data_IF_043796207917
#
_entry.id   IF_043796207917
#
_cell.length_a   1.000
_cell.length_b   1.000
_cell.length_c   1.000
_cell.angle_alpha   90.00
_cell.angle_beta   90.00
_cell.angle_gamma   90.00
#
_symmetry.space_group_name_H-M   'P 1'
#
loop_
_entity.id
_entity.type
_entity.pdbx_description
1 polymer ?
#
# COMPACT_ATOMS: atom_id res chain seq x y z
N UNK A 1 -37.47 29.09 0.78
CA UNK A 1 -36.35 30.02 0.88
C UNK A 1 -35.05 30.10 1.51
N UNK A 2 -33.57 29.65 1.01
CA UNK A 2 -32.29 28.79 1.44
C UNK A 2 -32.29 30.02 2.03
N UNK A 3 -31.70 30.06 3.55
CA UNK A 3 -31.02 31.18 4.23
C UNK A 3 -29.50 31.23 3.91
N UNK A 4 -28.94 32.25 3.62
CA UNK A 4 -27.79 32.81 3.62
C UNK A 4 -27.03 32.31 4.23
N UNK A 5 -26.71 31.82 5.10
CA UNK A 5 -25.66 30.98 6.08
C UNK A 5 -24.95 30.30 5.48
N UNK A 6 -24.04 30.41 4.09
CA UNK A 6 -22.81 30.07 3.56
C UNK A 6 -21.71 30.89 3.92
N UNK A 7 -20.25 29.91 4.09
CA UNK A 7 -19.14 30.59 4.83
C UNK A 7 -18.65 31.82 3.83
N UNK A 8 -19.23 31.41 2.59
CA UNK A 8 -18.86 33.08 1.98
C UNK A 8 -19.90 34.00 1.96
N UNK A 9 -20.76 33.72 2.14
CA UNK A 9 -22.36 35.18 2.49
C UNK A 9 -21.14 35.39 3.77
N UNK A 10 -20.79 35.04 4.37
CA UNK A 10 -20.29 35.58 6.11
C UNK A 10 -18.76 35.76 5.65
N UNK A 11 -18.32 35.97 4.93
CA UNK A 11 -16.77 36.40 4.07
C UNK A 11 -17.58 37.68 3.91
N UNK A 12 -17.86 37.45 3.05
CA UNK A 12 -18.93 39.05 2.26
C UNK A 12 -19.05 40.29 3.16
N UNK A 13 -20.18 39.48 4.22
CA UNK A 13 -20.91 40.41 4.93
C UNK A 13 -19.89 41.09 5.91
N UNK A 14 -18.91 41.00 6.38
CA UNK A 14 -17.79 41.71 7.47
C UNK A 14 -17.43 42.83 6.47
N UNK A 15 -17.45 43.09 4.77
CA UNK A 15 -17.02 43.90 4.09
C UNK A 15 -18.23 44.88 3.61
N UNK A 16 -19.65 44.57 4.38
CA UNK A 16 -20.43 45.89 3.45
C UNK A 16 -20.58 46.93 4.36
N UNK A 17 -20.36 47.50 3.39
CA UNK A 17 -20.85 49.64 3.53
C UNK A 17 -20.97 50.52 2.53
N UNK A 18 -21.58 51.50 2.84
CA UNK A 18 -22.51 52.41 1.40
C UNK A 18 -21.97 52.61 0.22
N UNK A 19 -21.19 51.89 -0.40
CA UNK A 19 -20.19 51.69 -1.35
C UNK A 19 -20.42 50.15 -2.12
N UNK A 20 -20.81 49.15 -0.79
CA UNK A 20 -20.25 48.03 -1.24
C UNK A 20 -21.53 47.00 -0.62
N UNK A 21 -22.28 46.14 -1.24
CA UNK A 21 -23.50 45.52 -0.45
C UNK A 21 -23.40 44.15 -1.23
N UNK A 22 -23.09 43.13 -0.46
CA UNK A 22 -23.10 41.69 -1.23
C UNK A 22 -24.53 41.08 -2.09
N UNK A 23 -23.65 40.52 -3.03
CA UNK A 23 -24.83 40.47 -3.78
C UNK A 23 -24.64 38.29 -4.28
N UNK A 24 -25.86 38.11 -3.56
CA UNK A 24 -25.68 36.33 -3.43
C UNK A 24 -25.60 35.61 -4.40
N UNK A 25 -26.16 36.24 -5.80
CA UNK A 25 -26.83 36.21 -7.46
C UNK A 25 -25.34 35.85 -7.94
N UNK A 26 -24.46 36.91 -7.69
CA UNK A 26 -23.47 36.96 -8.55
C UNK A 26 -22.47 35.83 -8.40
N UNK A 27 -21.57 34.96 -9.21
CA UNK A 27 -20.46 34.13 -8.82
C UNK A 27 -19.68 34.78 -8.06
N UNK A 28 -19.04 34.29 -7.11
CA UNK A 28 -18.51 34.60 -5.81
C UNK A 28 -16.91 35.23 -6.21
N UNK A 29 -16.16 34.48 -7.41
CA UNK A 29 -14.88 35.73 -8.06
C UNK A 29 -15.15 36.66 -8.07
N UNK A 30 -16.44 37.30 -8.97
CA UNK A 30 -16.97 38.16 -9.55
C UNK A 30 -17.03 39.30 -8.12
N UNK A 31 -18.02 38.53 -7.17
CA UNK A 31 -17.84 39.27 -6.08
C UNK A 31 -16.92 39.90 -5.47
N UNK A 32 -15.74 38.92 -5.13
CA UNK A 32 -14.63 39.25 -4.92
C UNK A 32 -13.79 40.37 -5.51
N UNK A 33 -13.25 40.02 -6.89
CA UNK A 33 -13.04 41.41 -7.37
C UNK A 33 -14.01 42.71 -7.46
N UNK A 34 -15.22 42.73 -7.39
CA UNK A 34 -16.31 43.76 -7.02
C UNK A 34 -15.60 44.74 -5.85
N UNK A 35 -15.49 43.71 -4.72
CA UNK A 35 -15.13 44.29 -3.37
C UNK A 35 -13.90 44.62 -3.40
N UNK A 36 -13.15 44.06 -4.07
CA UNK A 36 -11.59 44.50 -4.33
C UNK A 36 -11.67 46.24 -4.92
N UNK A 37 -12.17 46.19 -5.92
CA UNK A 37 -12.52 47.53 -6.20
C UNK A 37 -13.54 48.42 -5.69
N UNK A 38 -14.07 48.15 -5.20
CA UNK A 38 -15.13 49.16 -4.35
C UNK A 38 -13.95 49.68 -2.53
N UNK A 39 -13.70 48.38 -2.52
CA UNK A 39 -12.32 49.36 -1.24
C UNK A 39 -11.52 49.84 -1.71
N UNK A 40 -10.61 49.69 -2.89
CA UNK A 40 -9.68 50.55 -3.61
C UNK A 40 -8.83 49.59 -3.10
N UNK A 41 -8.38 48.19 -2.47
CA UNK A 41 -7.67 47.54 -1.65
C UNK A 41 -5.86 47.43 -2.90
N UNK A 42 -5.27 47.77 -2.26
CA UNK A 42 -3.71 47.56 -2.88
C UNK A 42 -3.16 45.85 -2.98
N UNK A 43 -2.00 45.64 -4.12
CA UNK A 43 -2.17 44.32 -4.23
C UNK A 43 -1.75 43.56 -2.48
N UNK A 44 -0.93 44.20 -2.27
CA UNK A 44 -0.75 43.52 -0.71
C UNK A 44 -2.00 42.86 0.34
N UNK A 45 -2.98 43.92 -0.13
CA UNK A 45 -4.18 43.76 0.93
C UNK A 45 -4.98 42.58 -0.04
N UNK A 46 -5.21 42.84 -1.45
CA UNK A 46 -5.57 41.87 -2.45
C UNK A 46 -5.07 40.34 -1.92
N UNK A 47 -3.82 40.19 -2.18
CA UNK A 47 -3.61 38.79 -1.89
C UNK A 47 -3.29 38.21 -0.55
N UNK A 48 -3.71 38.81 0.36
CA UNK A 48 -4.05 38.59 2.10
C UNK A 48 -5.60 37.87 1.78
N UNK A 49 -6.64 38.75 1.73
CA UNK A 49 -8.20 38.04 1.19
C UNK A 49 -8.67 37.30 0.16
N UNK A 50 -7.58 37.46 -0.39
CA UNK A 50 -8.03 36.51 -2.01
C UNK A 50 -7.48 35.13 -1.13
N UNK A 51 -6.60 35.06 -0.43
CA UNK A 51 -5.83 33.80 0.59
C UNK A 51 -6.77 33.28 1.22
N UNK A 52 -7.68 33.80 1.96
CA UNK A 52 -8.97 33.63 3.05
C UNK A 52 -10.16 33.50 1.92
N UNK A 53 -10.39 34.34 0.83
CA UNK A 53 -11.61 33.59 0.34
C UNK A 53 -11.46 33.01 -0.77
N UNK A 54 -10.39 32.25 -0.86
CA UNK A 54 -9.92 30.73 -1.61
C UNK A 54 -10.04 29.71 -0.61
N UNK A 55 -9.76 29.95 0.44
CA UNK A 55 -10.30 28.46 1.44
C UNK A 55 -11.62 28.58 1.54
N UNK A 56 -12.57 29.68 1.60
CA UNK A 56 -13.73 29.81 1.53
C UNK A 56 -14.50 28.80 0.56
N UNK A 57 -14.22 29.49 -0.45
CA UNK A 57 -14.37 28.52 -1.95
C UNK A 57 -14.27 26.77 -1.58
N UNK A 58 -13.05 26.54 -1.38
CA UNK A 58 -12.69 25.25 -1.39
C UNK A 58 -13.55 24.41 -0.30
N UNK A 59 -13.64 25.34 1.21
CA UNK A 59 -14.64 24.64 2.20
C UNK A 59 -15.87 24.29 1.59
N UNK A 60 -16.70 25.17 0.75
CA UNK A 60 -18.19 25.19 0.19
C UNK A 60 -17.90 24.32 -1.17
N UNK A 61 -16.99 24.03 -1.97
CA UNK A 61 -16.77 23.36 -2.88
C UNK A 61 -16.70 22.08 -2.59
N UNK A 62 -16.13 21.40 -1.54
CA UNK A 62 -15.51 20.48 -0.91
C UNK A 62 -16.58 19.90 0.13
N UNK A 63 -18.23 20.27 0.60
CA UNK A 63 -19.11 20.09 0.83
C UNK A 63 -20.08 19.59 -0.29
N UNK A 64 -20.13 19.60 -1.45
CA UNK A 64 -20.56 19.31 -2.09
C UNK A 64 -20.21 18.08 -3.11
N UNK A 65 -19.11 17.41 -2.22
CA UNK A 65 -18.38 15.52 -2.45
C UNK A 65 -18.37 15.45 -3.72
N UNK A 66 -16.78 16.41 -4.14
CA UNK A 66 -16.28 15.92 -5.10
C UNK A 66 -14.83 14.91 -4.51
N UNK A 67 -15.14 14.28 -5.29
CA UNK A 67 -13.75 13.07 -4.84
C UNK A 67 -12.84 13.53 -4.93
N UNK A 68 -11.61 13.50 -4.03
CA UNK A 68 -10.47 13.84 -4.29
C UNK A 68 -9.98 13.50 -5.53
N UNK A 69 -8.97 13.80 -5.98
CA UNK A 69 -8.13 13.75 -7.52
C UNK A 69 -7.10 12.77 -7.28
N UNK A 70 -6.30 11.88 -7.96
CA UNK A 70 -5.46 11.55 -7.75
C UNK A 70 -3.93 11.80 -7.11
N UNK A 71 -3.76 12.95 -7.49
CA UNK A 71 -2.86 13.61 -6.85
C UNK A 71 -2.99 13.70 -4.89
N UNK A 72 -3.86 14.47 -4.52
CA UNK A 72 -4.23 14.63 -3.11
C UNK A 72 -4.43 12.83 -2.65
N UNK A 73 -5.17 11.66 -3.48
CA UNK A 73 -4.50 10.69 -2.84
C UNK A 73 -3.67 10.57 -2.62
N UNK A 74 -2.61 10.27 -3.64
CA UNK A 74 -0.96 10.47 -3.58
C UNK A 74 -0.17 10.80 -2.38
N UNK A 75 -0.84 12.22 -2.59
CA UNK A 75 -0.60 13.18 -1.26
C UNK A 75 -0.67 12.11 0.44
N UNK A 76 -2.05 11.64 0.27
CA UNK A 76 -2.41 11.33 1.98
C UNK A 76 -1.98 10.03 2.22
N UNK A 77 -1.66 8.95 0.81
CA UNK A 77 -1.09 7.88 0.79
C UNK A 77 0.81 7.84 1.28
N UNK A 78 1.24 8.75 1.30
CA UNK A 78 2.20 9.18 1.23
C UNK A 78 2.84 9.45 2.83
N UNK A 79 1.73 9.88 3.64
CA UNK A 79 1.56 10.13 4.94
C UNK A 79 0.49 9.07 5.91
N UNK A 80 0.19 8.24 5.28
CA UNK A 80 -0.55 6.80 5.86
C UNK A 80 0.26 6.15 7.20
N UNK A 81 -0.09 5.63 8.06
CA UNK A 81 0.50 5.00 9.36
C UNK A 81 -0.65 4.51 9.74
N UNK A 82 -0.63 3.97 11.11
CA UNK A 82 -1.66 3.31 11.70
C UNK A 82 -2.63 4.02 12.29
N UNK A 83 -2.37 5.10 12.60
CA UNK A 83 -3.80 6.23 13.86
C UNK A 83 -4.56 6.85 11.94
N UNK A 84 -3.45 6.98 11.11
CA UNK A 84 -3.88 7.51 9.95
C UNK A 84 -4.61 6.55 8.68
N UNK A 85 -5.70 6.10 8.12
CA UNK A 85 -5.53 5.48 6.66
C UNK A 85 -6.67 6.78 6.10
N UNK A 86 -6.40 7.35 4.74
CA UNK A 86 -7.35 8.20 3.99
C UNK A 86 -8.92 7.45 3.94
N UNK A 87 -9.52 8.28 4.33
CA UNK A 87 -10.71 8.04 4.31
C UNK A 87 -11.55 8.84 2.80
N UNK A 88 -11.65 8.10 1.89
CA UNK A 88 -11.96 8.76 0.35
C UNK A 88 -13.75 9.42 0.70
N UNK A 89 -14.26 9.43 1.98
CA UNK A 89 -15.74 9.58 1.89
C UNK A 89 -15.67 10.88 2.46
N UNK A 90 -14.12 11.37 3.05
CA UNK A 90 -14.32 12.44 3.92
C UNK A 90 -13.60 13.45 3.36
N UNK A 91 -14.33 14.79 3.05
CA UNK A 91 -13.07 15.83 2.69
C UNK A 91 -11.59 15.91 2.50
N UNK A 92 -11.03 16.04 1.51
CA UNK A 92 -9.47 16.23 1.87
C UNK A 92 -8.89 17.26 2.71
N UNK A 93 -9.96 18.09 3.06
CA UNK A 93 -9.13 19.52 3.92
C UNK A 93 -9.52 18.80 5.35
N UNK A 94 -10.33 17.86 5.44
CA UNK A 94 -10.80 17.28 6.86
C UNK A 94 -9.56 15.98 6.97
N UNK A 95 -9.94 15.52 6.14
CA UNK A 95 -8.21 14.62 6.50
C UNK A 95 -7.56 14.96 6.39
N UNK A 96 -6.49 15.93 5.67
CA UNK A 96 -5.48 16.83 5.99
C UNK A 96 -5.35 17.51 7.76
N UNK A 97 -6.72 17.84 7.80
CA UNK A 97 -6.41 18.45 9.47
C UNK A 97 -6.53 17.22 10.82
N UNK A 98 -7.50 16.06 10.30
CA UNK A 98 -6.70 14.78 11.12
C UNK A 98 -5.64 14.62 10.80
N UNK A 99 -4.82 14.22 9.65
CA UNK A 99 -3.49 13.67 9.60
C UNK A 99 -2.80 14.65 10.60
N UNK A 100 -2.75 16.12 10.39
CA UNK A 100 -2.04 16.98 11.57
C UNK A 100 -1.89 17.18 12.48
N UNK A 101 -3.36 16.79 13.01
CA UNK A 101 -3.61 16.46 14.43
C UNK A 101 -3.19 15.31 14.92
N UNK A 102 -3.17 14.35 14.60
CA UNK A 102 -2.50 13.05 14.85
C UNK A 102 -1.28 12.49 14.64
N UNK A 103 -0.05 13.39 13.55
CA UNK A 103 1.47 13.35 13.21
C UNK A 103 1.99 14.06 14.02
N UNK A 104 1.18 15.32 14.75
CA UNK A 104 1.51 16.33 15.84
C UNK A 104 2.96 16.84 15.48
N UNK A 105 2.65 17.46 14.33
CA UNK A 105 3.81 17.98 13.37
C UNK A 105 4.34 19.40 14.07
N UNK A 106 5.65 19.72 14.81
CA UNK A 106 5.75 21.36 14.60
C UNK A 106 5.66 21.89 13.53
N UNK A 107 6.16 23.23 13.83
CA UNK A 107 5.40 24.31 13.09
C UNK A 107 6.29 24.34 11.29
N UNK A 108 7.45 24.03 11.50
CA UNK A 108 8.71 23.95 10.43
C UNK A 108 8.16 22.58 9.46
N UNK A 109 7.71 21.69 9.96
CA UNK A 109 7.64 20.57 8.95
C UNK A 109 5.93 20.45 8.50
N UNK A 110 4.90 21.24 9.46
CA UNK A 110 3.45 21.32 8.78
C UNK A 110 3.68 22.02 7.93
N UNK A 111 4.26 23.08 8.14
CA UNK A 111 4.26 24.50 6.90
C UNK A 111 4.81 23.73 5.64
N UNK A 112 5.60 22.69 5.69
CA UNK A 112 6.37 21.78 4.28
C UNK A 112 5.13 21.35 4.14
N UNK A 113 4.60 20.29 5.19
CA UNK A 113 3.76 19.81 4.66
C UNK A 113 2.29 20.32 3.52
N UNK A 114 1.81 21.15 4.65
CA UNK A 114 0.91 21.91 4.06
C UNK A 114 0.93 22.87 2.38
N UNK A 115 2.34 22.88 2.30
CA UNK A 115 2.53 23.06 1.13
C UNK A 115 2.54 22.26 -0.18
N UNK A 116 3.21 21.21 0.30
CA UNK A 116 2.98 19.37 -0.69
C UNK A 116 1.09 19.61 -0.55
N UNK A 117 0.30 19.56 0.34
CA UNK A 117 -0.94 19.06 0.55
C UNK A 117 -1.62 20.43 -0.40
N UNK A 118 -1.23 21.96 -0.75
CA UNK A 118 -1.65 22.92 -1.56
C UNK A 118 -0.94 22.92 -2.58
N UNK A 119 0.11 22.22 -3.47
CA UNK A 119 0.35 21.82 -4.62
C UNK A 119 -0.77 20.09 -5.02
N UNK A 120 -0.60 19.89 -4.57
CA UNK A 120 -2.22 18.44 -5.14
C UNK A 120 -3.19 19.12 -5.34
N UNK A 121 -3.58 19.39 -4.17
CA UNK A 121 -4.46 20.41 -4.83
C UNK A 121 -4.99 21.10 -6.17
N UNK A 122 -3.68 22.08 -6.53
CA UNK A 122 -3.39 22.37 -7.68
C UNK A 122 -3.46 21.65 -8.84
N UNK A 123 -2.87 20.63 -8.46
CA UNK A 123 -2.86 20.04 -9.60
C UNK A 123 -3.97 19.00 -9.96
N UNK A 124 -4.98 18.78 -9.40
CA UNK A 124 -5.94 18.20 -9.35
C UNK A 124 -7.07 19.26 -10.23
N UNK A 125 -6.61 20.53 -9.38
CA UNK A 125 -7.74 21.36 -10.08
C UNK A 125 -7.39 21.91 -11.71
N UNK A 126 -6.18 21.54 -11.85
CA UNK A 126 -5.35 21.85 -13.13
C UNK A 126 -6.10 20.71 -14.23
N UNK A 127 -5.67 19.47 -13.70
CA UNK A 127 -6.30 18.57 -15.05
C UNK A 127 -7.62 18.24 -14.59
N UNK A 128 -8.59 18.76 -14.06
CA UNK A 128 -9.98 18.74 -13.97
C UNK A 128 -10.50 19.68 -15.05
N UNK A 129 -9.62 20.95 -15.11
CA UNK A 129 -10.08 21.87 -15.83
C UNK A 129 -9.77 21.55 -17.35
N UNK A 130 -8.44 21.19 -17.80
CA UNK A 130 -8.22 20.44 -19.17
C UNK A 130 -9.44 19.52 -19.65
N UNK A 131 -9.50 18.48 -18.97
CA UNK A 131 -11.00 17.42 -19.14
C UNK A 131 -12.27 18.01 -19.47
N UNK A 132 -12.52 19.09 -18.74
CA UNK A 132 -13.51 19.68 -19.10
C UNK A 132 -13.89 20.23 -20.28
N UNK A 133 -13.00 20.76 -21.23
CA UNK A 133 -12.55 21.22 -21.68
C UNK A 133 -13.06 20.44 -23.44
N UNK A 134 -13.03 19.33 -23.13
CA UNK A 134 -12.98 18.23 -24.39
C UNK A 134 -14.04 17.02 -23.89
N UNK A 135 -15.26 17.99 -24.37
CA UNK A 135 -16.28 16.96 -24.61
C UNK A 135 -15.83 15.52 -25.54
N UNK A 136 -15.25 14.60 -25.59
CA UNK A 136 -15.09 13.32 -26.75
C UNK A 136 -16.84 13.51 -26.76
N UNK A 137 -17.04 13.67 -28.01
CA UNK A 137 -18.30 13.15 -28.55
C UNK A 137 -18.13 11.90 -29.19
N UNK A 138 -17.92 10.80 -28.26
CA UNK A 138 -17.40 9.38 -29.03
C UNK A 138 -17.55 8.45 -27.56
N UNK A 139 -18.38 7.14 -27.63
CA UNK A 139 -18.54 6.02 -26.59
C UNK A 139 -17.44 5.46 -26.25
N UNK A 140 -16.65 5.42 -25.49
CA UNK A 140 -15.54 5.13 -25.08
C UNK A 140 -15.81 3.77 -24.65
N UNK A 141 -16.57 2.64 -25.13
CA UNK A 141 -16.96 1.76 -23.84
C UNK A 141 -15.37 0.77 -23.44
N UNK A 142 -15.15 1.06 -22.60
CA UNK A 142 -14.51 0.04 -21.93
C UNK A 142 -14.49 0.45 -20.56
N UNK A 143 -15.58 -0.40 -19.84
CA UNK A 143 -15.51 -0.54 -18.49
C UNK A 143 -14.65 -2.51 -18.36
N UNK A 144 -13.71 -2.39 -18.67
CA UNK A 144 -12.80 -3.14 -18.13
C UNK A 144 -12.68 -2.81 -16.31
N UNK A 145 -13.17 -3.90 -16.21
CA UNK A 145 -13.68 -3.95 -14.56
C UNK A 145 -12.35 -4.58 -14.30
N UNK A 146 -11.69 -3.90 -13.51
CA UNK A 146 -9.82 -4.80 -13.46
C UNK A 146 -10.22 -6.12 -12.01
N UNK A 147 -9.85 -6.84 -12.63
CA UNK A 147 -9.91 -8.12 -11.66
C UNK A 147 -9.17 -8.27 -10.82
N UNK A 148 -9.44 -7.96 -9.74
CA UNK A 148 -8.68 -7.87 -8.56
C UNK A 148 -8.89 -9.36 -8.12
N UNK A 149 -8.08 -10.35 -8.71
CA UNK A 149 -8.34 -11.82 -8.42
C UNK A 149 -8.07 -11.91 -6.89
N UNK A 150 -7.30 -11.59 -6.06
CA UNK A 150 -7.33 -11.99 -4.73
C UNK A 150 -8.38 -11.26 -3.59
N UNK A 151 -8.88 -9.94 -4.05
CA UNK A 151 -9.93 -8.87 -3.92
C UNK A 151 -10.87 -10.28 -4.17
N UNK A 152 -11.45 -10.88 -5.44
CA UNK A 152 -13.05 -11.26 -5.64
C UNK A 152 -12.43 -12.86 -5.13
N UNK A 153 -11.50 -13.61 -4.67
CA UNK A 153 -11.42 -14.81 -4.09
C UNK A 153 -11.48 -15.07 -2.37
N UNK A 154 -11.39 -13.40 -2.01
CA UNK A 154 -11.24 -13.33 -0.60
C UNK A 154 -13.12 -13.35 -0.34
N UNK A 155 -13.22 -12.26 -1.71
CA UNK A 155 -15.21 -12.03 -1.79
C UNK A 155 -15.78 -13.17 -1.50
N UNK A 156 -15.61 -14.41 -2.53
CA UNK A 156 -16.02 -15.26 -2.96
C UNK A 156 -15.99 -16.59 -1.27
N UNK A 157 -15.22 -16.06 -0.50
CA UNK A 157 -15.11 -16.83 1.08
C UNK A 157 -15.91 -16.44 1.92
N UNK A 158 -16.44 -15.04 1.60
CA UNK A 158 -17.67 -14.45 2.21
C UNK A 158 -18.41 -16.13 3.63
N UNK A 159 -19.00 -15.60 4.96
CA UNK A 159 -19.20 -16.47 5.80
C UNK A 159 -19.78 -15.79 6.74
N UNK A 160 -20.65 -16.47 7.58
CA UNK A 160 -21.58 -16.49 8.86
C UNK A 160 -20.21 -15.55 9.72
N UNK A 161 -19.54 -14.42 10.42
CA UNK A 161 -18.33 -14.00 10.93
C UNK A 161 -16.83 -13.72 10.07
N UNK A 162 -17.12 -13.63 8.77
CA UNK A 162 -16.16 -13.48 8.12
C UNK A 162 -16.73 -12.75 6.68
N UNK A 163 -16.64 -11.39 6.67
CA UNK A 163 -16.64 -10.41 5.15
C UNK A 163 -15.54 -9.28 4.72
N UNK A 164 -14.96 -9.82 3.39
CA UNK A 164 -13.89 -8.98 3.59
C UNK A 164 -14.06 -7.78 3.52
N UNK A 165 -13.32 -7.54 3.32
CA UNK A 165 -13.60 -5.57 3.91
C UNK A 165 -12.31 -4.55 3.28
N UNK A 166 -11.92 -4.89 2.45
CA UNK A 166 -10.49 -4.56 1.53
C UNK A 166 -9.14 -4.41 2.13
N UNK A 167 -9.00 -5.27 3.27
CA UNK A 167 -7.89 -5.38 3.88
C UNK A 167 -6.72 -5.84 3.04
N UNK A 168 -5.50 -5.90 3.36
CA UNK A 168 -4.27 -6.74 2.91
C UNK A 168 -4.48 -7.80 2.44
N UNK A 169 -4.19 -9.01 1.59
CA UNK A 169 -5.01 -10.46 1.36
C UNK A 169 -4.45 -11.14 2.57
N UNK A 170 -3.41 -11.26 2.76
CA UNK A 170 -3.00 -11.68 3.89
C UNK A 170 -3.74 -12.17 5.67
N UNK A 171 -3.71 -10.46 5.87
CA UNK A 171 -4.36 -10.28 7.06
C UNK A 171 -6.15 -11.36 7.00
N UNK A 172 -6.62 -10.47 5.84
CA UNK A 172 -8.28 -10.77 5.66
C UNK A 172 -8.24 -12.45 5.72
N UNK A 173 -6.90 -12.99 4.94
CA UNK A 173 -6.84 -14.67 5.18
C UNK A 173 -6.56 -15.35 6.35
N UNK A 174 -5.70 -14.88 7.36
CA UNK A 174 -5.73 -14.63 8.63
C UNK A 174 -7.36 -14.51 9.65
N UNK A 175 -7.95 -13.78 9.44
CA UNK A 175 -9.03 -13.84 9.95
C UNK A 175 -10.53 -14.77 9.11
N UNK A 176 -10.08 -15.29 8.14
CA UNK A 176 -11.08 -16.03 7.67
C UNK A 176 -10.62 -17.31 7.89
N UNK A 177 -9.30 -17.83 7.97
CA UNK A 177 -8.42 -18.74 8.78
C UNK A 177 -9.32 -19.07 10.44
N UNK A 178 -9.10 -17.98 11.01
CA UNK A 178 -9.44 -17.32 12.39
C UNK A 178 -10.91 -18.20 12.34
N UNK A 179 -11.98 -17.66 11.71
CA UNK A 179 -13.61 -17.87 11.54
C UNK A 179 -13.87 -19.41 10.96
N UNK A 180 -12.98 -19.98 10.29
CA UNK A 180 -12.95 -21.53 10.03
C UNK A 180 -12.88 -22.44 10.86
N UNK A 181 -11.51 -22.02 11.49
CA UNK A 181 -11.27 -22.49 12.55
C UNK A 181 -12.12 -23.03 13.35
N UNK A 182 -12.80 -21.94 13.89
CA UNK A 182 -14.29 -21.73 14.76
C UNK A 182 -14.97 -22.61 14.35
N UNK A 183 -15.91 -22.57 13.21
CA UNK A 183 -16.58 -23.46 12.53
C UNK A 183 -16.27 -24.77 12.84
N UNK A 184 -15.44 -25.32 12.31
CA UNK A 184 -14.41 -26.57 12.43
C UNK A 184 -14.20 -26.87 14.17
N UNK A 185 -14.21 -26.28 14.89
CA UNK A 185 -14.02 -26.25 16.06
C UNK A 185 -15.94 -26.94 16.64
N UNK A 186 -16.27 -26.31 16.14
CA UNK A 186 -17.65 -26.29 16.76
C UNK A 186 -18.34 -27.97 16.67
N UNK A 187 -18.00 -27.78 15.28
CA UNK A 187 -18.24 -28.97 14.62
C UNK A 187 -17.77 -29.97 15.04
N UNK A 188 -16.62 -29.97 15.24
CA UNK A 188 -15.71 -31.22 16.46
C UNK A 188 -16.49 -31.47 17.77
N UNK A 189 -16.89 -30.34 18.19
CA UNK A 189 -17.46 -30.76 19.74
C UNK A 189 -18.79 -31.23 19.69
N UNK A 190 -19.49 -30.89 18.18
CA UNK A 190 -20.74 -31.47 18.59
C UNK A 190 -20.46 -32.82 18.21
N UNK A 191 -19.82 -33.31 17.33
CA UNK A 191 -19.55 -34.80 16.81
C UNK A 191 -19.03 -35.73 18.31
N UNK A 192 -18.07 -35.44 18.74
CA UNK A 192 -17.14 -36.08 20.23
C UNK A 192 -18.10 -35.83 21.57
N UNK A 193 -18.96 -34.66 21.36
CA UNK A 193 -19.93 -34.33 22.47
C UNK A 193 -19.21 -34.04 24.22
N UNK A 194 -18.08 -33.30 23.89
CA UNK A 194 -17.52 -33.42 24.89
C UNK A 194 -16.07 -32.15 24.73
N UNK A 195 -15.88 -31.02 25.32
CA UNK A 195 -14.34 -30.06 25.13
C UNK A 195 -13.34 -30.75 24.76
N UNK A 196 -12.73 -29.99 23.31
CA UNK A 196 -11.65 -30.57 22.81
C UNK A 196 -10.40 -30.14 23.49
N UNK A 197 -9.60 -31.19 23.72
CA UNK A 197 -7.74 -31.43 23.95
C UNK A 197 -7.10 -30.15 23.14
N UNK A 198 -6.26 -29.56 24.01
CA UNK A 198 -5.17 -28.85 23.02
C UNK A 198 -4.42 -29.46 21.93
N UNK A 199 -4.53 -30.76 22.09
CA UNK A 199 -4.11 -31.62 21.09
C UNK A 199 -5.14 -31.44 19.70
N UNK A 200 -6.22 -31.76 19.86
CA UNK A 200 -7.30 -31.92 19.19
C UNK A 200 -7.27 -30.54 18.64
N UNK A 201 -7.40 -29.22 19.19
CA UNK A 201 -7.79 -28.13 18.74
C UNK A 201 -6.61 -27.57 17.68
N UNK A 202 -5.47 -28.33 18.06
CA UNK A 202 -4.23 -28.47 16.89
C UNK A 202 -4.77 -28.56 15.47
N UNK A 203 -5.32 -30.02 15.98
CA UNK A 203 -5.05 -30.86 14.48
C UNK A 203 -6.02 -30.10 13.56
N UNK A 204 -6.65 -28.63 13.62
CA UNK A 204 -7.15 -28.06 12.61
C UNK A 204 -6.42 -28.23 11.71
N UNK A 205 -5.05 -27.32 11.63
CA UNK A 205 -3.80 -27.22 11.01
C UNK A 205 -3.61 -28.08 9.58
N UNK A 206 -4.20 -29.49 10.57
CA UNK A 206 -3.64 -30.60 9.61
C UNK A 206 -5.20 -31.19 8.27
N UNK A 207 -5.99 -30.52 9.29
CA UNK A 207 -7.33 -30.99 8.43
C UNK A 207 -7.25 -30.62 7.38
N UNK A 208 -7.53 -31.40 6.23
CA UNK A 208 -7.98 -31.23 4.82
C UNK A 208 -8.80 -30.11 4.31
N UNK A 209 -9.79 -29.04 5.35
CA UNK A 209 -10.65 -28.43 4.61
C UNK A 209 -9.33 -27.26 4.78
N UNK A 210 -8.54 -27.19 6.30
CA UNK A 210 -7.19 -25.95 6.39
C UNK A 210 -6.31 -25.95 5.24
N UNK A 211 -5.84 -27.11 4.81
CA UNK A 211 -4.92 -27.50 3.88
C UNK A 211 -5.73 -26.97 2.76
N UNK A 212 -7.13 -27.59 2.12
CA UNK A 212 -7.58 -26.86 0.61
C UNK A 212 -7.67 -25.19 0.88
N UNK A 213 -8.35 -24.98 1.40
CA UNK A 213 -8.17 -23.25 1.83
C UNK A 213 -6.92 -22.68 1.73
N UNK A 214 -6.35 -23.27 2.39
CA UNK A 214 -4.96 -22.61 2.40
C UNK A 214 -3.73 -22.81 1.04
N UNK A 215 -3.86 -24.26 0.22
CA UNK A 215 -3.36 -24.03 -1.25
C UNK A 215 -3.91 -23.20 -2.11
N UNK A 216 -5.50 -23.30 -2.27
CA UNK A 216 -6.51 -21.96 -2.92
C UNK A 216 -6.37 -20.90 -2.73
N UNK A 217 -6.20 -20.39 -1.64
CA UNK A 217 -5.48 -18.83 -1.04
C UNK A 217 -4.16 -18.55 -2.31
N UNK A 218 -3.01 -19.50 -1.66
CA UNK A 218 -1.68 -19.48 -2.02
C UNK A 218 -1.47 -19.81 -3.42
N UNK A 219 -2.43 -20.71 -4.44
CA UNK A 219 -2.63 -20.53 -5.38
C UNK A 219 -3.14 -19.18 -6.22
N UNK A 220 -4.14 -18.70 -5.97
CA UNK A 220 -4.28 -17.48 -6.36
C UNK A 220 -3.03 -16.10 -5.98
N UNK A 221 -2.67 -16.43 -4.96
CA UNK A 221 -2.00 -15.66 -4.56
C UNK A 221 -0.36 -15.52 -5.77
N UNK A 222 0.15 -16.47 -6.36
CA UNK A 222 1.27 -17.05 -7.04
C UNK A 222 0.11 -16.66 -8.84
N UNK A 223 -0.92 -17.08 -9.11
CA UNK A 223 -1.79 -16.34 -10.16
C UNK A 223 -1.27 -14.53 -10.29
N UNK A 224 -1.00 -14.12 -8.92
CA UNK A 224 -1.80 -12.59 -8.93
C UNK A 224 0.48 -12.25 -9.62
N UNK A 225 0.89 -13.33 -8.52
CA UNK A 225 2.30 -12.81 -9.16
C UNK A 225 2.71 -13.14 -10.32
N UNK A 226 2.31 -14.14 -10.92
CA UNK A 226 2.34 -14.62 -12.55
C UNK A 226 1.73 -13.43 -13.46
N UNK A 227 0.42 -12.68 -13.10
CA UNK A 227 -0.14 -11.95 -13.92
C UNK A 227 0.87 -10.38 -14.32
N UNK A 228 1.61 -10.45 -12.87
CA UNK A 228 2.23 -8.84 -12.80
C UNK A 228 3.50 -8.88 -13.60
N UNK A 229 3.92 -10.76 -13.80
CA UNK A 229 5.58 -10.89 -14.60
C UNK A 229 5.04 -10.96 -16.02
N UNK A 230 3.49 -11.64 -16.27
CA UNK A 230 3.09 -11.12 -17.83
C UNK A 230 2.74 -9.59 -18.31
N UNK A 231 2.45 -8.71 -17.53
CA UNK A 231 2.57 -7.14 -17.53
C UNK A 231 3.95 -7.27 -17.80
N UNK A 232 4.76 -7.03 -17.06
CA UNK A 232 6.05 -7.12 -17.69
C UNK A 232 6.62 -7.53 -18.59
N UNK A 233 6.66 -8.72 -18.71
CA UNK A 233 6.80 -9.45 -20.15
C UNK A 233 6.19 -9.03 -21.30
N UNK A 234 5.29 -8.60 -21.28
CA UNK A 234 4.54 -7.87 -22.74
C UNK A 234 4.87 -6.69 -23.03
N UNK A 235 5.42 -5.94 -21.86
CA UNK A 235 6.15 -4.09 -22.15
C UNK A 235 7.29 -4.39 -22.20
N UNK A 236 8.70 -5.21 -21.72
CA UNK A 236 9.47 -5.59 -21.97
C UNK A 236 10.37 -6.17 -23.32
N UNK A 237 9.43 -7.74 -23.38
CA UNK A 237 9.29 -8.76 -24.38
C UNK A 237 10.35 -9.60 -24.37
N UNK A 238 10.17 -9.15 -22.42
CA UNK A 238 11.35 -10.28 -21.91
C UNK A 238 10.16 -11.67 -21.73
N UNK A 239 10.88 -12.56 -21.12
CA UNK A 239 10.31 -13.75 -20.61
C UNK A 239 10.21 -13.30 -18.98
N UNK A 240 9.74 -14.34 -17.94
CA UNK A 240 9.56 -13.57 -16.67
C UNK A 240 10.63 -13.96 -15.90
N UNK A 241 11.59 -14.63 -15.88
CA UNK A 241 13.28 -14.82 -15.55
C UNK A 241 14.26 -14.07 -15.96
N UNK A 242 14.11 -13.38 -17.02
CA UNK A 242 14.09 -12.16 -17.49
C UNK A 242 14.34 -11.08 -17.31
N UNK A 243 13.38 -10.87 -16.84
CA UNK A 243 12.30 -9.58 -16.16
C UNK A 243 13.27 -9.63 -14.51
N UNK A 244 13.22 -10.61 -13.53
CA UNK A 244 13.68 -10.76 -12.49
C UNK A 244 15.20 -10.01 -12.21
N UNK A 245 15.63 -11.33 -13.23
CA UNK A 245 17.15 -10.70 -13.49
C UNK A 245 17.23 -9.59 -14.10
N UNK A 246 16.75 -8.68 -14.86
CA UNK A 246 16.50 -7.40 -15.47
C UNK A 246 16.42 -6.75 -13.72
N UNK A 247 15.60 -6.30 -12.75
CA UNK A 247 15.03 -5.74 -11.67
C UNK A 247 16.04 -6.08 -10.65
N UNK A 248 16.59 -7.25 -10.82
CA UNK A 248 17.98 -7.71 -9.55
C UNK A 248 19.22 -7.54 -9.99
N UNK A 249 19.73 -7.90 -11.07
CA UNK A 249 20.64 -8.09 -11.71
C UNK A 249 21.85 -6.86 -12.13
N UNK A 250 22.95 -7.00 -12.27
CA UNK A 250 23.80 -5.97 -12.81
C UNK A 250 23.70 -4.88 -13.81
N UNK A 251 22.66 -5.94 -14.60
CA UNK A 251 22.93 -5.43 -16.20
C UNK A 251 24.07 -6.40 -17.04
N UNK A 252 24.43 -7.38 -16.47
CA UNK A 252 25.34 -8.08 -17.24
C UNK A 252 24.70 -8.40 -18.65
N UNK A 253 24.79 -8.44 -19.62
CA UNK A 253 24.65 -9.37 -20.53
C UNK A 253 25.21 -10.56 -20.95
N UNK A 254 24.23 -11.91 -21.04
CA UNK A 254 25.26 -13.17 -20.32
C UNK A 254 25.60 -13.69 -21.85
N UNK A 255 26.56 -14.32 -21.92
CA UNK A 255 27.76 -14.74 -22.74
C UNK A 255 26.72 -16.63 -22.98
N UNK A 256 25.67 -16.27 -23.79
CA UNK A 256 24.60 -17.38 -24.30
C UNK A 256 23.84 -17.74 -23.59
N UNK A 257 22.68 -18.65 -23.76
CA UNK A 257 21.73 -18.83 -23.02
C UNK A 257 21.54 -20.00 -21.94
N UNK A 258 22.54 -20.95 -22.17
CA UNK A 258 22.88 -21.99 -20.91
C UNK A 258 23.70 -21.23 -19.89
N UNK A 259 24.34 -20.50 -20.10
CA UNK A 259 25.18 -19.56 -19.36
C UNK A 259 25.03 -19.26 -18.59
N UNK A 260 23.53 -18.50 -19.06
CA UNK A 260 22.82 -16.82 -19.03
C UNK A 260 21.86 -17.90 -17.40
N UNK A 261 21.37 -18.61 -18.04
CA UNK A 261 20.20 -19.60 -17.17
C UNK A 261 20.93 -19.99 -15.75
N UNK A 262 22.10 -20.30 -15.30
CA UNK A 262 23.27 -20.53 -14.31
C UNK A 262 23.33 -19.45 -13.75
N UNK A 263 23.34 -18.34 -14.33
CA UNK A 263 24.20 -16.97 -13.94
C UNK A 263 22.87 -16.29 -13.28
N UNK A 264 21.92 -16.68 -13.59
CA UNK A 264 20.83 -16.03 -13.14
C UNK A 264 20.40 -17.16 -11.83
N UNK A 265 20.07 -17.90 -12.03
CA UNK A 265 19.61 -19.17 -10.99
C UNK A 265 20.88 -18.42 -9.55
N UNK A 266 21.91 -18.26 -9.71
CA UNK A 266 23.37 -17.92 -8.90
C UNK A 266 22.81 -16.37 -8.26
N UNK A 267 22.14 -15.31 -8.98
CA UNK A 267 21.61 -13.98 -8.96
C UNK A 267 20.64 -14.04 -7.89
N UNK A 268 19.49 -14.90 -8.45
CA UNK A 268 17.96 -15.06 -7.53
C UNK A 268 18.36 -15.61 -6.42
N UNK A 269 19.05 -16.53 -6.16
CA UNK A 269 19.49 -17.24 -4.91
C UNK A 269 19.93 -16.51 -4.11
N UNK A 270 20.63 -15.12 -4.48
CA UNK A 270 20.79 -14.18 -3.51
C UNK A 270 19.86 -13.17 -3.06
N UNK A 271 18.70 -13.09 -3.99
CA UNK A 271 17.77 -11.78 -3.64
C UNK A 271 16.61 -12.85 -2.32
N UNK A 272 16.79 -12.00 -1.42
CA UNK A 272 15.98 -12.33 -0.08
C UNK A 272 14.79 -10.81 -0.07
N UNK A 273 13.77 -11.91 -0.44
CA UNK A 273 12.53 -10.44 -0.75
C UNK A 273 11.46 -10.98 -0.07
N UNK A 274 10.62 -10.65 0.25
CA UNK A 274 9.17 -10.52 1.03
C UNK A 274 8.18 -10.82 -0.38
N UNK A 275 7.21 -12.37 -1.22
CA UNK A 275 6.01 -11.95 -2.35
C UNK A 275 5.09 -10.74 -2.34
N UNK A 276 4.75 -10.77 -0.95
CA UNK A 276 3.52 -10.34 -0.74
C UNK A 276 3.88 -8.59 -0.99
N UNK A 277 5.12 -7.83 -0.38
CA UNK A 277 5.83 -6.32 -0.69
C UNK A 277 6.22 -6.58 -1.54
N UNK A 278 6.34 -7.54 -2.92
CA UNK A 278 6.71 -6.97 -4.40
C UNK A 278 5.18 -6.90 -5.23
N UNK A 279 4.32 -7.61 -4.84
CA UNK A 279 3.01 -7.79 -5.14
C UNK A 279 3.02 -6.66 -5.06
N UNK A 280 2.89 -5.74 -3.82
CA UNK A 280 2.07 -4.21 -3.32
C UNK A 280 3.01 -3.65 -4.18
N UNK A 281 4.16 -3.64 -4.33
CA UNK A 281 5.02 -2.08 -5.17
C UNK A 281 4.43 -2.59 -6.71
N UNK A 282 5.12 -3.82 -7.22
CA UNK A 282 4.60 -3.85 -8.60
C UNK A 282 3.19 -3.90 -9.00
N UNK A 283 2.36 -4.27 -8.75
CA UNK A 283 0.88 -4.43 -8.95
C UNK A 283 0.69 -2.59 -9.18
N UNK A 284 0.85 -2.11 -8.31
CA UNK A 284 0.83 -0.49 -8.32
C UNK A 284 1.42 0.27 -9.12
N UNK A 285 2.54 0.15 -9.53
CA UNK A 285 3.14 0.76 -10.80
C UNK A 285 2.99 -0.18 -11.84
N UNK A 286 2.58 -0.92 -12.16
CA UNK A 286 1.94 -1.94 -12.88
C UNK A 286 0.52 -1.36 -14.08
N UNK A 287 -0.13 -1.14 -12.73
CA UNK A 287 -1.49 -0.22 -13.07
C UNK A 287 -1.49 0.71 -13.75
N UNK A 288 -0.49 1.57 -13.95
CA UNK A 288 -0.15 2.97 -14.59
C UNK A 288 1.49 2.68 -14.75
N UNK A 289 1.63 2.08 -15.94
CA UNK A 289 2.70 1.55 -16.06
C UNK A 289 3.82 3.18 -16.83
N UNK A 290 4.86 3.65 -16.30
CA UNK A 290 5.34 5.03 -16.44
C UNK A 290 5.86 5.07 -17.59
N UNK A 291 5.93 4.01 -18.70
CA UNK A 291 6.95 3.87 -19.48
C UNK A 291 6.25 2.15 -20.93
N UNK A 292 6.16 2.21 -21.54
CA UNK A 292 6.44 1.30 -22.79
C UNK A 292 7.66 0.90 -23.11
N UNK A 293 8.88 1.74 -22.71
CA UNK A 293 10.15 1.55 -23.25
C UNK A 293 10.65 0.77 -21.66
N UNK A 294 10.87 -0.69 -22.33
CA UNK A 294 12.01 -1.60 -21.77
C UNK A 294 12.86 -0.92 -20.71
N UNK A 295 13.55 -0.30 -21.34
CA UNK A 295 14.87 0.37 -20.34
C UNK A 295 14.76 1.30 -19.62
N UNK A 296 13.80 2.05 -19.73
CA UNK A 296 13.43 3.14 -19.05
C UNK A 296 12.56 2.35 -18.08
N UNK A 297 11.61 1.85 -18.32
CA UNK A 297 11.10 0.74 -17.19
C UNK A 297 11.70 0.19 -16.31
N UNK A 298 13.11 -0.06 -16.49
CA UNK A 298 13.77 -1.26 -15.52
C UNK A 298 14.61 0.22 -14.72
N UNK A 299 15.17 1.16 -15.76
CA UNK A 299 15.53 1.84 -14.80
C UNK A 299 14.53 3.12 -13.56
N UNK A 300 13.70 3.17 -13.73
CA UNK A 300 12.24 3.28 -12.78
C UNK A 300 12.47 2.22 -11.71
N UNK A 301 12.07 1.34 -12.27
CA UNK A 301 11.71 -0.20 -11.15
C UNK A 301 13.02 -1.01 -10.47
N UNK A 302 14.48 -0.52 -11.22
CA UNK A 302 15.13 -1.04 -10.26
C UNK A 302 15.44 -0.79 -8.89
N UNK A 303 15.39 0.65 -8.76
CA UNK A 303 15.63 1.10 -7.19
C UNK A 303 14.45 0.67 -6.04
N UNK A 304 13.06 0.66 -6.98
CA UNK A 304 11.80 -0.38 -6.14
C UNK A 304 12.35 -1.56 -5.57
N UNK A 305 12.80 -2.71 -6.34
CA UNK A 305 13.36 -3.65 -6.39
C UNK A 305 13.92 -3.92 -5.51
N UNK A 306 15.41 -3.06 -5.45
CA UNK A 306 16.32 -2.57 -4.54
C UNK A 306 16.08 -2.76 -3.09
N UNK A 307 15.00 -1.55 -2.66
CA UNK A 307 14.63 -0.97 -1.71
C UNK A 307 13.38 -2.48 -1.08
N UNK A 308 13.22 -3.41 -1.82
CA UNK A 308 12.29 -4.18 -1.30
C UNK A 308 13.12 -5.62 -0.76
N UNK A 309 14.58 -5.27 -1.17
CA UNK A 309 15.57 -6.68 -0.54
C UNK A 309 15.99 -6.31 0.80
N UNK A 310 16.06 -7.79 1.21
CA UNK A 310 16.98 -8.01 2.64
C UNK A 310 18.22 -8.25 2.52
N UNK A 311 19.33 -8.07 3.50
CA UNK A 311 20.50 -8.57 3.28
C UNK A 311 20.53 -9.86 3.27
N UNK A 312 19.64 -10.80 3.95
CA UNK A 312 20.09 -12.20 3.88
C UNK A 312 18.59 -12.68 4.69
N UNK A 313 18.59 -14.39 4.63
CA UNK A 313 17.13 -14.76 4.57
C UNK A 313 16.65 -15.17 6.18
N UNK A 314 17.74 -14.32 6.95
CA UNK A 314 17.57 -14.80 8.58
C UNK A 314 16.42 -13.41 9.04
N UNK A 315 16.68 -12.02 8.11
CA UNK A 315 16.53 -11.04 7.97
C UNK A 315 14.81 -11.06 7.42
N UNK A 316 14.76 -11.49 6.41
CA UNK A 316 14.07 -12.00 5.33
C UNK A 316 12.73 -12.58 6.39
N UNK A 317 13.33 -13.94 7.09
CA UNK A 317 12.63 -14.77 8.03
C UNK A 317 11.95 -13.51 9.09
N UNK A 318 12.61 -13.42 9.98
CA UNK A 318 12.05 -12.55 10.95
C UNK A 318 10.71 -11.46 10.80
N UNK A 319 11.15 -10.72 9.40
CA UNK A 319 10.34 -9.93 9.10
C UNK A 319 9.20 -10.31 8.61
N UNK A 320 8.97 -11.76 8.18
CA UNK A 320 7.77 -12.31 7.19
C UNK A 320 6.95 -12.93 8.30
N UNK A 321 7.48 -13.25 9.92
CA UNK A 321 6.85 -13.95 10.55
C UNK A 321 6.16 -12.55 11.26
N UNK A 322 6.93 -11.52 11.75
CA UNK A 322 6.50 -10.61 12.65
C UNK A 322 5.39 -9.63 11.84
N UNK A 323 5.02 -9.82 10.31
CA UNK A 323 4.11 -9.00 9.85
C UNK A 323 3.57 -10.17 9.14
N UNK A 324 3.52 -11.52 9.52
CA UNK A 324 2.44 -12.46 9.04
C UNK A 324 2.51 -12.88 7.39
N UNK A 325 3.60 -12.61 6.65
CA UNK A 325 3.23 -12.48 5.27
C UNK A 325 4.54 -13.36 4.83
N UNK A 326 3.73 -14.66 4.93
CA UNK A 326 4.59 -15.87 4.74
C UNK A 326 3.96 -16.57 3.62
N UNK A 327 4.87 -16.94 2.38
CA UNK A 327 4.62 -17.50 1.41
C UNK A 327 5.40 -19.36 1.18
N UNK A 328 3.95 -20.51 1.84
CA UNK A 328 4.83 -21.45 1.98
C UNK A 328 5.60 -22.23 0.59
N UNK A 329 6.93 -22.01 0.37
CA UNK A 329 7.24 -22.89 -0.40
C UNK A 329 6.44 -23.83 -1.23
N UNK A 330 6.50 -25.06 -0.44
CA UNK A 330 5.91 -26.38 -0.95
C UNK A 330 4.26 -26.06 -1.59
N UNK A 331 4.11 -24.92 -1.84
CA UNK A 331 2.42 -24.84 -2.10
C UNK A 331 3.10 -24.00 -3.52
N UNK A 332 4.17 -23.63 -3.52
CA UNK A 332 4.34 -22.92 -5.30
C UNK A 332 4.38 -24.28 -5.90
N UNK A 333 3.89 -23.53 -7.42
CA UNK A 333 4.02 -24.39 -8.59
C UNK A 333 5.48 -24.95 -9.00
N UNK A 334 5.37 -26.35 -8.89
CA UNK A 334 7.14 -26.96 -9.42
C UNK A 334 7.78 -26.44 -10.92
N UNK A 335 8.46 -25.37 -10.67
CA UNK A 335 9.89 -25.35 -11.63
C UNK A 335 8.81 -24.06 -11.94
N UNK A 336 7.90 -22.77 -11.21
CA UNK A 336 7.07 -21.67 -10.95
C UNK A 336 8.38 -20.79 -11.43
N UNK A 337 8.19 -19.41 -12.01
CA UNK A 337 9.38 -18.27 -11.65
C UNK A 337 8.69 -18.34 -10.33
N UNK A 338 7.74 -18.07 -9.33
CA UNK A 338 7.56 -17.79 -8.17
C UNK A 338 8.75 -18.76 -7.02
N UNK A 339 8.92 -19.57 -7.27
CA UNK A 339 9.56 -20.53 -6.76
C UNK A 339 11.02 -20.38 -7.03
N UNK A 340 11.55 -19.81 -7.95
CA UNK A 340 13.07 -19.27 -7.68
C UNK A 340 13.61 -17.69 -6.97
N UNK A 341 12.40 -17.23 -6.29
CA UNK A 341 12.48 -16.35 -5.45
C UNK A 341 12.30 -16.54 -3.62
N UNK A 342 11.54 -17.73 -3.95
CA UNK A 342 10.79 -18.14 -2.45
C UNK A 342 12.37 -19.29 -2.08
N UNK A 343 12.65 -18.67 -0.77
CA UNK A 343 13.69 -18.94 0.00
C UNK A 343 13.14 -19.99 1.04
N UNK A 344 14.15 -20.98 1.54
CA UNK A 344 13.76 -21.63 3.00
C UNK A 344 14.17 -21.50 3.93
N UNK A 345 12.99 -20.74 4.34
CA UNK A 345 13.13 -19.42 5.49
C UNK A 345 13.24 -21.03 6.69
N UNK A 346 12.64 -21.69 6.75
CA UNK A 346 12.30 -23.02 7.62
C UNK A 346 13.03 -23.49 7.33
N UNK A 347 15.03 -23.71 6.58
CA UNK A 347 15.63 -24.50 7.23
C UNK A 347 16.91 -23.92 7.63
N UNK A 348 16.76 -22.32 8.11
CA UNK A 348 17.53 -21.30 8.80
C UNK A 348 16.70 -21.65 10.44
N UNK A 349 15.28 -22.20 10.38
CA UNK A 349 14.41 -21.85 12.08
C UNK A 349 14.25 -22.98 12.63
N UNK A 350 15.83 -24.60 12.34
CA UNK A 350 15.85 -25.30 13.96
C UNK A 350 16.51 -24.28 14.74
N UNK A 351 15.60 -23.84 15.40
CA UNK A 351 15.58 -22.62 16.44
C UNK A 351 15.20 -21.50 15.90
N UNK A 352 14.15 -21.16 15.32
CA UNK A 352 13.76 -19.82 14.53
C UNK A 352 12.77 -19.21 15.87
N UNK A 353 12.06 -19.83 16.71
CA UNK A 353 11.39 -19.48 17.91
C UNK A 353 12.76 -18.75 18.99
N UNK A 354 13.96 -19.58 18.97
CA UNK A 354 14.81 -19.16 19.69
C UNK A 354 15.33 -17.73 19.42
N UNK A 355 15.38 -17.45 17.27
CA UNK A 355 15.89 -16.68 16.89
C UNK A 355 15.31 -15.40 17.01
N UNK A 356 13.99 -15.48 16.95
CA UNK A 356 12.98 -14.30 17.19
C UNK A 356 12.62 -14.33 18.74
N UNK A 357 12.85 -15.11 19.80
CA UNK A 357 12.61 -14.66 20.70
C UNK A 357 14.37 -13.64 21.20
N UNK A 358 15.29 -14.02 20.94
CA UNK A 358 16.97 -13.65 20.72
C UNK A 358 16.69 -12.03 20.42
N UNK A 359 16.16 -11.92 19.11
CA UNK A 359 15.95 -10.57 18.45
C UNK A 359 14.33 -9.47 19.12
N UNK A 360 13.64 -10.51 19.74
CA UNK A 360 12.23 -9.91 20.33
C UNK A 360 13.09 -9.34 21.81
N UNK A 361 14.00 -9.93 22.74
CA UNK A 361 15.01 -9.07 23.32
C UNK A 361 15.73 -8.17 23.37
N UNK A 362 16.38 -8.48 21.96
CA UNK A 362 17.59 -7.07 21.59
C UNK A 362 16.96 -6.02 20.92
N UNK A 363 15.72 -6.30 20.56
CA UNK A 363 15.10 -5.12 20.19
C UNK A 363 14.07 -4.65 21.41
N UNK A 364 13.52 -5.37 22.19
CA UNK A 364 13.07 -4.46 23.35
C UNK A 364 11.82 -3.79 23.13
N UNK A 365 11.65 -2.89 23.02
CA UNK A 365 10.54 -1.57 23.39
C UNK A 365 10.44 -0.82 21.97
N UNK A 366 11.92 -0.80 20.93
CA UNK A 366 11.52 -0.49 19.89
C UNK A 366 11.00 -1.50 18.69
N UNK A 367 10.86 -2.88 19.68
CA UNK A 367 10.04 -3.87 18.10
C UNK A 367 8.05 -3.40 18.63
N UNK A 368 8.12 -3.23 19.76
CA UNK A 368 6.74 -2.60 19.47
C UNK A 368 6.66 -1.54 19.23
N UNK A 369 7.03 -0.53 19.52
CA UNK A 369 7.01 0.95 18.32
C UNK A 369 6.86 0.33 16.88
N UNK A 370 7.99 -0.58 16.28
CA UNK A 370 7.71 -0.94 15.04
C UNK A 370 6.29 -1.44 14.61
N UNK A 371 5.81 -2.62 15.54
CA UNK A 371 5.03 -3.29 15.14
C UNK A 371 3.56 -2.38 14.96
N UNK A 372 3.79 -0.99 16.16
CA UNK A 372 2.47 -0.45 16.43
C UNK A 372 2.46 0.33 14.94
N UNK A 373 3.60 0.59 13.96
CA UNK A 373 3.81 0.91 12.65
C UNK A 373 3.34 0.41 11.64
N UNK A 374 3.43 -1.21 12.25
CA UNK A 374 3.35 -1.60 10.93
C UNK A 374 4.50 -2.77 10.19
N UNK A 375 4.33 -3.15 9.03
CA UNK A 375 5.00 -3.66 8.13
C UNK A 375 6.40 -2.87 7.80
N UNK A 376 5.91 -1.06 7.71
CA UNK A 376 7.10 -0.34 7.44
C UNK A 376 8.03 -0.09 8.76
N UNK A 377 7.67 0.01 9.69
CA UNK A 377 8.05 -0.04 11.25
C UNK A 377 8.85 -1.11 11.55
N UNK A 378 8.16 -1.96 11.18
CA UNK A 378 9.05 -3.23 11.36
C UNK A 378 9.78 -3.62 10.09
N UNK A 379 9.92 -3.72 8.89
CA UNK A 379 11.14 -3.34 8.29
C UNK A 379 11.77 -2.11 8.09
N UNK A 380 11.76 -0.97 9.17
CA UNK A 380 12.90 -0.08 9.33
C UNK A 380 13.68 -0.35 10.25
N UNK A 381 12.78 -0.86 11.71
CA UNK A 381 13.91 -1.21 12.42
C UNK A 381 14.91 -2.57 11.88
N UNK A 382 14.30 -3.63 11.54
CA UNK A 382 15.63 -4.58 11.14
C UNK A 382 16.43 -3.57 10.22
N UNK A 383 16.09 -2.98 8.91
CA UNK A 383 17.28 -2.27 8.50
C UNK A 383 17.81 -1.37 9.47
N UNK A 384 17.92 -1.04 10.19
CA UNK A 384 18.29 0.41 11.13
C UNK A 384 19.95 0.19 11.41
N UNK A 385 20.06 -1.21 11.71
CA UNK A 385 21.25 -1.64 12.64
C UNK A 385 21.72 -3.06 12.45
N UNK A 386 22.44 -3.55 12.38
CA UNK A 386 23.14 -4.73 12.70
C UNK A 386 22.60 -5.63 14.20
N UNK A 387 21.92 -6.82 14.00
CA UNK A 387 21.35 -7.22 15.11
C UNK A 387 22.09 -8.61 15.32
N UNK A 388 22.85 -8.61 16.35
CA UNK A 388 23.41 -9.72 16.99
C UNK A 388 22.56 -11.40 17.25
N UNK A 389 21.54 -11.23 17.67
CA UNK A 389 20.73 -12.30 17.28
C UNK A 389 20.18 -12.44 15.26
N UNK A 390 20.69 -11.96 14.51
CA UNK A 390 20.70 -12.13 12.90
C UNK A 390 21.80 -12.28 12.20
N UNK A 391 22.97 -12.29 13.12
CA UNK A 391 24.48 -12.45 12.25
C UNK A 391 24.07 -13.96 12.04
N UNK A 392 24.79 -14.46 11.20
CA UNK A 392 24.89 -15.74 10.64
C UNK A 392 25.47 -16.50 11.53
N UNK A 393 24.99 -17.67 12.42
CA UNK A 393 25.96 -18.24 13.36
C UNK A 393 27.25 -18.93 12.64
N UNK A 394 28.03 -18.15 13.38
CA UNK A 394 29.50 -18.29 12.76
C UNK A 394 30.22 -19.65 12.66
N UNK A 395 29.23 -20.04 13.64
CA UNK A 395 30.55 -21.76 14.35
C UNK A 395 29.55 -23.21 13.91
N UNK A 396 28.35 -23.07 14.63
CA UNK A 396 27.71 -24.68 15.03
C UNK A 396 26.88 -25.67 13.90
N UNK A 397 27.22 -24.81 12.50
CA UNK A 397 26.19 -25.49 11.90
C UNK A 397 27.46 -26.59 11.16
N UNK A 398 27.85 -27.45 11.96
CA UNK A 398 28.69 -28.37 11.34
C UNK A 398 28.01 -29.89 11.78
N UNK A 399 27.45 -30.45 10.10
CA UNK A 399 27.11 -31.82 10.39
C UNK A 399 25.12 -32.04 11.17
N UNK A 400 24.66 -31.17 10.19
CA UNK A 400 23.56 -32.64 9.77
C UNK A 400 23.58 -33.42 8.82
N UNK A 401 23.92 -34.17 8.27
CA UNK A 401 24.02 -35.18 7.24
C UNK A 401 22.59 -34.98 6.06
N UNK A 402 22.41 -34.60 5.05
CA UNK A 402 21.28 -34.49 4.08
C UNK A 402 20.95 -35.96 3.46
#
# INVERSE_FOLDING_TARGET
>A
MSTPDGSVAQFFSRFNFQKYTYNPHAPALEEFKRLCESRLWGLSKIRRHEAEFLLILEEEQDSKGRSAGPEVIEFFRKYEYHLFTYDLDVPAQQEFQRLVELRGWGKKKLSKVKKEFKNALLLDAEEQSVSAASEPTGPRNWDIQEVDLLADWLREQQCPGYRYRGGLPELEFKKLESVKRWEWLEYRHHEIGRDLTVEERREWKRSPEFESLRAEFYTVVEEVFNLILDDFCQITGLTPWEVLAGLYGKGQDPAGRNAARKIWFQILSRVFINIFDFLDVFKEILRNPPTTNRQELFRLLKPRATELQFPNNLMLGVYSALTNRVFPKELARQGGTLALLLHNIMLYLVGFDYVMREFENEAGDELKTAEEEGRVGVRRLLLSRKWSSLEPLKSNLRSVPV
#
